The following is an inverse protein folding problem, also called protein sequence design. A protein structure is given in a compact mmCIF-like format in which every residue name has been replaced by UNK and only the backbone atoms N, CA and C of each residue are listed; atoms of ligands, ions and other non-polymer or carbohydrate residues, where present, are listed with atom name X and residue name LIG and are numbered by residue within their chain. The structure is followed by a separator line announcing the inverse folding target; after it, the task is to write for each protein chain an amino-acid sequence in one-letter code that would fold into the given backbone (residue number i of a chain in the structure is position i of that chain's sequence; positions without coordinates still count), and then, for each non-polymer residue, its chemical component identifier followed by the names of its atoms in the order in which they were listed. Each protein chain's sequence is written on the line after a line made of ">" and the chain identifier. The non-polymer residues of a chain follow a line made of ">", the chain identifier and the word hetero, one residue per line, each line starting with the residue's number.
data_IF_375171808140
#
_entry.id   IF_375171808140
#
_cell.length_a   1.000
_cell.length_b   1.000
_cell.length_c   1.000
_cell.angle_alpha   90.00
_cell.angle_beta   90.00
_cell.angle_gamma   90.00
#
_symmetry.space_group_name_H-M   'P 1'
#
loop_
_entity.id
_entity.type
_entity.pdbx_description
1 polymer ?
#
# COMPACT_ATOMS: atom_id res chain seq x y z
N UNK A 1 -46.54 24.32 -59.29
CA UNK A 1 -47.23 22.63 -59.33
C UNK A 1 -47.22 22.06 -58.31
N UNK A 2 -48.15 22.69 -57.06
CA UNK A 2 -49.77 22.08 -56.97
C UNK A 2 -49.04 19.99 -57.08
N UNK A 3 -49.26 19.47 -55.76
CA UNK A 3 -50.24 18.37 -55.68
C UNK A 3 -50.44 18.23 -54.10
N UNK A 4 -51.76 18.73 -53.65
CA UNK A 4 -51.86 18.60 -52.19
C UNK A 4 -52.44 16.91 -51.94
N UNK A 5 -52.27 16.38 -50.36
CA UNK A 5 -53.17 15.18 -50.13
C UNK A 5 -52.88 14.62 -48.74
N UNK A 6 -53.70 15.60 -47.64
CA UNK A 6 -53.95 15.00 -46.31
C UNK A 6 -54.37 13.93 -46.29
N UNK A 7 -54.33 13.15 -44.90
CA UNK A 7 -54.76 12.79 -43.60
C UNK A 7 -54.12 11.23 -42.96
N UNK A 8 -54.25 12.01 -41.29
CA UNK A 8 -54.56 11.10 -40.22
C UNK A 8 -54.27 9.48 -40.23
N UNK A 9 -53.83 9.79 -38.88
CA UNK A 9 -53.90 8.20 -38.23
C UNK A 9 -52.48 7.65 -37.54
N UNK A 10 -53.06 8.56 -35.92
CA UNK A 10 -52.75 7.89 -34.67
C UNK A 10 -51.18 7.15 -34.71
N UNK A 11 -50.78 7.60 -33.08
CA UNK A 11 -49.26 7.16 -32.37
C UNK A 11 -49.04 5.51 -32.14
N UNK A 12 -48.20 5.46 -32.90
CA UNK A 12 -47.01 3.99 -31.60
C UNK A 12 -46.33 3.71 -31.90
N UNK A 13 -45.53 3.93 -30.57
CA UNK A 13 -44.16 3.63 -30.41
C UNK A 13 -43.34 2.28 -30.98
N UNK A 14 -42.73 2.25 -31.88
CA UNK A 14 -42.33 0.84 -31.87
C UNK A 14 -41.11 0.26 -31.34
N UNK A 15 -41.46 -0.73 -30.16
CA UNK A 15 -40.44 -1.64 -29.92
C UNK A 15 -39.61 -2.02 -31.23
N UNK A 16 -38.51 -2.78 -31.18
CA UNK A 16 -37.40 -3.23 -32.21
C UNK A 16 -36.77 -3.84 -30.94
N UNK A 17 -37.36 -4.74 -30.01
CA UNK A 17 -36.39 -5.73 -29.20
C UNK A 17 -36.46 -7.19 -30.65
N UNK A 18 -35.12 -7.25 -31.23
CA UNK A 18 -34.30 -7.94 -31.72
C UNK A 18 -32.79 -8.77 -31.51
N UNK A 19 -32.45 -9.73 -31.12
CA UNK A 19 -31.25 -9.89 -30.65
C UNK A 19 -29.66 -9.51 -31.10
N UNK A 20 -28.79 -9.72 -31.17
CA UNK A 20 -27.48 -10.04 -31.47
C UNK A 20 -26.64 -9.86 -29.99
N UNK A 21 -26.68 -11.05 -29.48
CA UNK A 21 -25.89 -11.50 -28.49
C UNK A 21 -24.83 -11.85 -29.01
N UNK A 22 -23.22 -11.11 -29.24
CA UNK A 22 -22.17 -11.50 -29.62
C UNK A 22 -21.53 -10.99 -29.28
N UNK A 23 -20.74 -10.67 -27.73
CA UNK A 23 -19.32 -10.88 -27.10
C UNK A 23 -19.60 -10.98 -25.91
N UNK A 24 -18.81 -12.54 -25.89
CA UNK A 24 -18.38 -13.13 -24.75
C UNK A 24 -17.05 -14.15 -25.55
N UNK A 25 -16.31 -13.71 -25.77
CA UNK A 25 -14.83 -14.58 -26.43
C UNK A 25 -13.92 -13.86 -25.01
N UNK A 26 -13.95 -14.43 -24.24
CA UNK A 26 -12.19 -14.76 -23.19
C UNK A 26 -11.28 -15.29 -24.30
N UNK A 27 -10.19 -14.53 -24.08
CA UNK A 27 -8.88 -15.03 -24.89
C UNK A 27 -7.91 -15.79 -23.95
N UNK A 28 -8.10 -17.00 -23.38
CA UNK A 28 -7.22 -17.80 -22.99
C UNK A 28 -5.75 -17.67 -24.11
N UNK A 29 -5.20 -17.45 -23.56
CA UNK A 29 -3.53 -18.31 -24.15
C UNK A 29 -2.99 -18.65 -22.92
N UNK A 30 -2.70 -19.61 -22.28
CA UNK A 30 -1.31 -20.67 -21.50
C UNK A 30 -0.29 -20.70 -22.84
N UNK A 31 0.48 -20.80 -22.69
CA UNK A 31 1.61 -21.31 -21.72
C UNK A 31 3.28 -21.42 -21.82
N UNK A 32 3.76 -21.53 -20.51
CA UNK A 32 4.77 -21.69 -20.50
C UNK A 32 5.06 -22.49 -19.55
N UNK A 33 5.28 -23.92 -19.63
CA UNK A 33 5.17 -25.14 -18.57
C UNK A 33 6.59 -25.24 -18.10
N UNK A 34 6.44 -24.98 -16.71
CA UNK A 34 7.59 -25.83 -16.43
C UNK A 34 7.79 -26.88 -14.93
N UNK A 35 7.69 -27.99 -15.73
CA UNK A 35 7.21 -29.25 -15.11
C UNK A 35 8.12 -29.50 -13.63
N UNK A 36 7.14 -29.57 -12.92
CA UNK A 36 7.96 -30.48 -11.37
C UNK A 36 6.51 -30.51 -10.93
N UNK A 37 6.23 -32.08 -11.51
CA UNK A 37 4.82 -32.86 -11.09
C UNK A 37 5.88 -33.22 -9.91
N UNK A 38 5.93 -33.17 -8.56
CA UNK A 38 6.10 -34.10 -7.51
C UNK A 38 4.90 -34.47 -6.55
N UNK A 39 4.83 -35.35 -6.85
CA UNK A 39 3.57 -36.44 -5.63
C UNK A 39 3.47 -35.72 -4.73
N UNK A 40 2.72 -35.88 -3.39
CA UNK A 40 3.15 -35.79 -2.18
C UNK A 40 1.28 -35.91 -1.60
N UNK A 41 0.89 -37.53 -1.61
CA UNK A 41 0.13 -37.81 -0.78
C UNK A 41 -0.13 -37.57 0.50
N UNK A 42 -1.36 -37.47 0.57
CA UNK A 42 -2.11 -37.29 2.42
C UNK A 42 -0.82 -38.37 3.30
N UNK A 43 -0.62 -37.05 4.62
CA UNK A 43 -0.62 -37.47 5.56
C UNK A 43 -0.65 -36.38 6.76
N UNK A 44 -1.58 -35.79 7.16
CA UNK A 44 -1.95 -35.58 8.61
C UNK A 44 -0.88 -34.56 9.64
N UNK A 45 -0.88 -33.27 9.10
CA UNK A 45 -1.11 -32.23 10.14
C UNK A 45 -1.79 -31.11 9.89
N UNK A 46 -3.38 -31.44 10.34
CA UNK A 46 -4.70 -30.82 10.42
C UNK A 46 -4.23 -29.42 11.13
N UNK A 47 -3.61 -28.61 10.21
CA UNK A 47 -4.21 -26.85 10.70
C UNK A 47 -5.29 -27.08 11.01
N UNK A 48 -6.56 -27.19 11.48
CA UNK A 48 -7.62 -26.58 11.86
C UNK A 48 -7.80 -25.68 10.76
N UNK A 49 -8.99 -25.92 9.34
CA UNK A 49 -9.23 -24.59 8.73
C UNK A 49 -8.98 -23.25 9.71
N UNK A 50 -8.46 -22.06 9.32
CA UNK A 50 -8.15 -21.00 9.79
C UNK A 50 -9.52 -20.13 8.44
N UNK A 51 -10.91 -20.34 10.05
CA UNK A 51 -11.88 -19.63 9.53
C UNK A 51 -11.85 -18.18 9.65
N UNK A 52 -11.15 -17.68 8.40
CA UNK A 52 -11.43 -15.96 7.94
C UNK A 52 -12.35 -15.80 6.79
N UNK A 53 -13.03 -14.65 6.96
CA UNK A 53 -13.66 -14.01 5.70
C UNK A 53 -12.67 -13.12 4.65
N UNK A 54 -12.05 -14.21 4.05
CA UNK A 54 -11.15 -13.88 3.23
C UNK A 54 -11.80 -12.80 1.99
N UNK A 55 -10.65 -11.45 2.02
CA UNK A 55 -11.35 -10.71 1.44
C UNK A 55 -10.04 -10.83 -0.02
N UNK A 56 -10.72 -10.63 -0.89
CA UNK A 56 -10.45 -11.10 -2.66
C UNK A 56 -10.24 -9.19 -3.09
N UNK A 57 -8.82 -9.21 -3.23
CA UNK A 57 -8.45 -8.29 -3.64
C UNK A 57 -8.82 -7.50 -4.94
N UNK A 58 -9.33 -6.64 -5.04
CA UNK A 58 -10.52 -6.39 -6.78
C UNK A 58 -9.33 -5.06 -6.64
N UNK A 59 -9.25 -5.16 -8.10
CA UNK A 59 -8.75 -3.84 -8.47
C UNK A 59 -9.75 -2.65 -8.17
N UNK A 60 -9.31 -1.10 -8.12
CA UNK A 60 -9.99 -0.07 -8.02
C UNK A 60 -11.15 0.45 -8.50
N UNK A 61 -12.17 -0.09 -8.37
CA UNK A 61 -13.17 0.20 -8.98
C UNK A 61 -14.53 1.34 -9.03
N UNK A 62 -14.54 2.23 -9.96
CA UNK A 62 -14.98 3.52 -10.28
C UNK A 62 -16.46 3.94 -9.43
N UNK A 63 -16.84 3.08 -8.67
CA UNK A 63 -18.10 3.11 -8.11
C UNK A 63 -18.19 3.43 -7.06
N UNK A 64 -18.67 4.96 -6.52
CA UNK A 64 -18.70 5.46 -5.67
C UNK A 64 -19.45 4.74 -4.49
N UNK A 65 -18.50 3.81 -3.59
CA UNK A 65 -18.69 3.26 -2.20
C UNK A 65 -19.11 4.50 -1.08
N UNK A 66 -20.06 5.19 -1.33
CA UNK A 66 -21.03 6.06 -0.22
C UNK A 66 -21.61 4.80 0.49
N UNK A 67 -20.85 4.12 1.58
CA UNK A 67 -21.29 3.55 2.75
C UNK A 67 -20.58 4.06 4.27
N UNK A 68 -21.96 4.24 4.58
CA UNK A 68 -21.92 4.64 6.28
C UNK A 68 -20.32 3.89 6.86
N UNK A 69 -20.09 5.02 7.92
CA UNK A 69 -18.73 5.07 8.79
C UNK A 69 -18.31 3.54 9.18
N UNK A 70 -19.95 3.19 9.70
CA UNK A 70 -19.91 1.69 10.41
C UNK A 70 -19.15 0.63 9.08
N UNK A 71 -19.29 0.89 7.78
CA UNK A 71 -19.10 -0.47 7.24
C UNK A 71 -17.64 0.09 6.87
N UNK A 72 -16.94 0.84 6.74
CA UNK A 72 -15.75 1.42 6.20
C UNK A 72 -14.82 0.32 7.13
N UNK A 73 -13.85 -0.18 5.92
CA UNK A 73 -13.10 -1.56 6.55
C UNK A 73 -11.89 -1.60 7.67
N UNK A 74 -11.53 0.11 7.69
CA UNK A 74 -10.57 0.65 8.31
C UNK A 74 -11.02 0.22 10.06
N UNK A 75 -12.27 0.15 9.78
CA UNK A 75 -13.46 0.18 11.35
C UNK A 75 -13.53 -1.38 11.41
N UNK A 76 -13.54 -1.92 10.29
CA UNK A 76 -13.81 -3.72 10.34
C UNK A 76 -13.12 -4.57 11.41
N UNK A 77 -13.21 -5.12 12.30
CA UNK A 77 -12.66 -5.88 12.94
C UNK A 77 -13.29 -6.92 12.65
N UNK A 78 -12.07 -8.43 12.85
CA UNK A 78 -12.45 -9.29 12.63
C UNK A 78 -13.03 -9.82 14.04
N UNK A 79 -14.21 -10.46 14.00
CA UNK A 79 -14.74 -11.55 15.13
C UNK A 79 -13.30 -12.68 15.58
N UNK A 80 -12.86 -13.18 16.72
CA UNK A 80 -12.05 -13.64 16.83
C UNK A 80 -12.93 -14.47 17.67
N UNK A 81 -12.75 -16.15 17.14
CA UNK A 81 -13.05 -17.38 18.16
C UNK A 81 -12.68 -17.78 19.20
N UNK A 82 -11.67 -17.37 19.10
CA UNK A 82 -10.44 -17.31 20.63
C UNK A 82 -10.31 -15.74 21.07
N UNK A 83 -9.53 -15.91 22.19
CA UNK A 83 -9.13 -14.73 22.55
C UNK A 83 -7.48 -14.80 22.06
N UNK A 84 -7.07 -13.50 21.97
CA UNK A 84 -5.48 -13.07 21.25
C UNK A 84 -4.80 -12.22 22.41
N UNK A 85 -3.57 -12.82 22.65
CA UNK A 85 -2.99 -12.13 23.45
C UNK A 85 -2.54 -10.59 23.47
N UNK A 86 -2.63 -10.55 22.32
CA UNK A 86 -3.05 -9.09 21.90
C UNK A 86 -4.00 -8.12 22.88
N UNK A 87 -5.21 -8.75 23.36
CA UNK A 87 -5.95 -7.87 24.23
C UNK A 87 -5.01 -7.43 25.64
N UNK A 88 -4.47 -8.40 26.24
CA UNK A 88 -3.85 -8.38 27.03
C UNK A 88 -2.25 -7.32 27.30
N UNK A 89 -1.36 -7.11 26.24
CA UNK A 89 -0.17 -6.50 25.90
C UNK A 89 -0.37 -5.19 26.77
N UNK A 90 0.63 -5.10 27.54
CA UNK A 90 0.65 -3.60 28.03
C UNK A 90 1.89 -2.49 27.01
N UNK A 91 2.43 -3.17 26.29
CA UNK A 91 3.02 -2.45 25.15
C UNK A 91 2.23 -1.95 24.40
N UNK A 92 1.19 -2.25 23.49
CA UNK A 92 0.00 -1.66 23.05
C UNK A 92 -0.73 -1.18 23.80
N UNK A 93 -1.28 -0.83 24.57
CA UNK A 93 -1.73 -0.19 25.59
C UNK A 93 -0.83 1.18 25.53
N UNK A 94 0.43 0.72 25.83
CA UNK A 94 1.18 2.50 26.17
C UNK A 94 1.45 3.24 24.72
N UNK A 95 1.62 2.65 23.72
CA UNK A 95 1.69 3.13 22.00
C UNK A 95 0.19 3.78 22.26
N UNK A 96 -0.65 3.32 22.15
CA UNK A 96 -2.23 3.94 21.98
C UNK A 96 -2.09 5.53 22.86
N UNK A 97 -2.14 5.20 24.02
CA UNK A 97 -1.42 6.50 24.87
C UNK A 97 -0.51 7.34 24.42
N UNK A 98 0.10 6.84 23.86
CA UNK A 98 1.11 8.00 23.42
C UNK A 98 0.56 8.14 22.21
N UNK A 99 -0.44 8.05 21.31
CA UNK A 99 -1.14 8.50 20.26
C UNK A 99 -2.28 9.73 21.09
N UNK A 100 -2.74 9.11 22.08
CA UNK A 100 -3.57 10.28 22.31
C UNK A 100 -3.08 11.68 23.22
N UNK A 101 -1.93 11.21 23.91
CA UNK A 101 -1.41 12.32 24.43
C UNK A 101 -0.77 13.22 23.26
N UNK A 102 0.10 12.78 22.44
CA UNK A 102 0.19 13.74 21.09
C UNK A 102 -1.11 13.99 20.17
N UNK A 103 -2.44 14.27 20.55
CA UNK A 103 -2.89 14.82 19.73
C UNK A 103 -3.62 16.26 19.64
N UNK A 104 -3.63 16.74 18.43
CA UNK A 104 -4.03 17.72 18.37
C UNK A 104 -5.39 18.15 17.81
N UNK A 105 -6.31 18.23 18.96
CA UNK A 105 -7.86 17.98 18.62
C UNK A 105 -8.46 18.92 17.79
N UNK A 106 -8.06 20.62 17.66
CA UNK A 106 -8.61 21.24 16.36
C UNK A 106 -8.27 20.35 14.98
N UNK A 107 -7.13 19.89 14.98
CA UNK A 107 -6.31 19.18 13.67
C UNK A 107 -6.99 17.74 13.11
N UNK A 108 -7.20 17.06 14.33
CA UNK A 108 -8.20 15.81 13.96
C UNK A 108 -9.64 16.12 13.27
N UNK A 109 -10.38 17.15 14.49
CA UNK A 109 -11.71 17.99 14.08
C UNK A 109 -11.82 18.20 12.33
N UNK A 110 -10.49 19.51 12.40
CA UNK A 110 -10.33 19.99 11.19
C UNK A 110 -10.38 18.64 9.77
N UNK A 111 -9.40 17.72 9.61
CA UNK A 111 -9.22 16.72 9.19
C UNK A 111 -10.54 15.99 8.95
N UNK A 112 -10.79 15.39 9.96
CA UNK A 112 -12.78 14.72 9.67
C UNK A 112 -13.47 15.48 9.24
N UNK A 113 -13.68 16.64 9.53
CA UNK A 113 -14.82 17.47 9.08
C UNK A 113 -14.89 18.36 7.14
N UNK A 114 -13.24 17.90 6.92
CA UNK A 114 -13.01 18.98 6.00
C UNK A 114 -13.47 18.48 4.34
N UNK A 115 -14.40 18.80 3.64
CA UNK A 115 -14.51 18.71 2.13
C UNK A 115 -13.19 18.53 1.50
N UNK A 116 -12.94 17.53 0.55
CA UNK A 116 -12.56 16.96 -0.22
C UNK A 116 -12.53 17.72 -1.46
N UNK A 117 -11.39 18.66 -1.60
CA UNK A 117 -11.53 19.15 -2.78
C UNK A 117 -10.72 18.70 -3.98
N UNK A 118 -9.45 18.22 -4.63
CA UNK A 118 -8.86 17.53 -5.23
C UNK A 118 -7.27 17.40 -5.02
N UNK A 119 -6.69 15.91 -5.89
CA UNK A 119 -5.11 15.67 -5.98
C UNK A 119 -4.71 17.25 -6.62
N UNK A 120 -3.51 17.45 -5.63
CA UNK A 120 -2.60 18.37 -6.69
C UNK A 120 -1.18 18.11 -7.36
N UNK A 121 -0.77 16.65 -6.90
CA UNK A 121 0.08 15.86 -7.15
C UNK A 121 0.24 14.60 -6.26
N UNK A 122 0.99 13.66 -6.77
CA UNK A 122 0.90 12.20 -6.05
C UNK A 122 1.39 12.12 -4.15
N UNK A 123 1.85 13.64 -3.93
CA UNK A 123 1.76 13.82 -2.56
C UNK A 123 1.16 15.06 -1.60
N UNK A 124 0.30 15.94 -2.29
CA UNK A 124 -0.64 17.08 -2.43
C UNK A 124 -2.18 16.76 -2.67
N UNK A 125 -2.88 17.62 -1.50
CA UNK A 125 -4.20 17.07 -2.10
C UNK A 125 -4.42 18.58 -1.07
N UNK A 126 -5.92 19.28 -1.95
CA UNK A 126 -6.41 20.42 -1.62
C UNK A 126 -7.64 19.76 -1.13
N UNK A 127 -7.73 20.41 0.55
CA UNK A 127 -9.09 20.01 1.47
C UNK A 127 -9.42 21.45 1.63
N UNK A 128 -11.22 21.63 1.86
CA UNK A 128 -11.58 22.47 2.38
C UNK A 128 -12.16 22.60 3.81
N UNK A 129 -11.70 23.02 4.98
CA UNK A 129 -12.08 22.96 6.16
C UNK A 129 -13.01 24.86 6.83
N UNK A 130 -13.95 24.49 6.93
CA UNK A 130 -15.24 25.91 6.93
C UNK A 130 -14.49 26.98 6.13
N UNK A 131 -14.20 28.20 5.98
CA UNK A 131 -13.73 29.12 5.05
C UNK A 131 -12.58 28.92 4.86
N UNK A 132 -12.01 28.27 5.25
CA UNK A 132 -10.03 27.84 4.58
C UNK A 132 -9.71 26.73 3.79
N UNK A 133 -8.77 26.97 2.91
CA UNK A 133 -8.12 26.30 1.65
C UNK A 133 -7.38 25.75 2.45
N UNK A 134 -7.34 24.48 2.29
CA UNK A 134 -6.03 24.15 3.18
C UNK A 134 -5.14 23.18 2.07
N UNK A 135 -3.51 22.73 1.82
CA UNK A 135 -2.93 22.23 1.49
C UNK A 135 -2.75 21.06 2.36
N UNK A 136 -2.75 19.67 2.26
CA UNK A 136 -2.17 18.45 2.45
C UNK A 136 -1.16 17.45 2.20
N UNK A 137 -0.23 17.06 2.94
CA UNK A 137 0.03 15.99 2.43
C UNK A 137 -0.01 14.26 2.82
N UNK A 138 -0.96 14.29 1.95
CA UNK A 138 -2.11 12.81 2.15
C UNK A 138 -1.47 12.10 2.14
N UNK A 139 -0.12 11.27 1.79
CA UNK A 139 0.27 9.60 2.08
C UNK A 139 0.61 9.97 2.96
N UNK A 140 1.23 11.15 3.78
CA UNK A 140 2.15 11.22 5.32
C UNK A 140 1.00 11.07 6.49
N UNK A 141 -0.14 11.56 6.24
CA UNK A 141 -1.33 11.85 6.98
C UNK A 141 -1.88 10.67 6.93
N UNK A 142 -1.93 9.26 6.13
CA UNK A 142 -2.36 8.19 6.03
C UNK A 142 -1.75 7.22 6.57
N UNK A 143 -0.28 7.38 6.33
CA UNK A 143 0.52 6.58 6.90
C UNK A 143 0.06 6.47 8.72
N UNK A 144 -0.11 7.98 9.51
CA UNK A 144 -0.64 7.77 10.25
C UNK A 144 -1.76 7.57 11.18
N UNK A 145 -2.65 7.53 10.09
CA UNK A 145 -4.16 7.04 10.60
C UNK A 145 -4.34 5.37 9.84
N UNK A 146 -3.45 4.87 9.28
CA UNK A 146 -3.07 3.82 9.35
C UNK A 146 -2.20 2.92 10.47
N UNK A 147 -1.17 4.12 10.82
CA UNK A 147 -0.36 3.42 11.91
C UNK A 147 -1.66 2.99 13.38
N UNK A 148 -2.28 3.84 13.71
CA UNK A 148 -3.27 4.10 14.42
C UNK A 148 -4.36 3.13 14.01
N UNK A 149 -5.19 2.91 13.50
CA UNK A 149 -5.57 1.33 12.49
C UNK A 149 -5.11 0.45 12.76
N UNK A 150 -4.08 -0.11 12.46
CA UNK A 150 -3.01 -1.27 12.82
C UNK A 150 -3.43 -1.59 13.99
N UNK A 151 -2.42 -0.51 15.13
CA UNK A 151 -2.43 -0.51 16.54
C UNK A 151 -3.54 -1.01 17.18
N UNK A 152 -4.89 -0.55 16.95
CA UNK A 152 -5.97 -0.33 17.16
C UNK A 152 -6.68 -2.01 16.81
N UNK A 153 -6.22 -2.13 16.27
CA UNK A 153 -6.87 -3.78 15.36
C UNK A 153 -5.70 -4.74 15.48
N UNK A 154 -4.78 -5.04 16.20
CA UNK A 154 -3.87 -6.27 16.42
C UNK A 154 -4.96 -7.19 16.95
N UNK A 155 -4.57 -8.33 16.56
CA UNK A 155 -4.90 -9.57 16.60
C UNK A 155 -6.69 -9.50 15.92
N UNK A 156 -7.18 -8.18 15.19
CA UNK A 156 -8.16 -8.45 14.51
C UNK A 156 -8.42 -7.91 13.12
N UNK A 157 -7.15 -8.00 12.71
CA UNK A 157 -6.91 -7.13 11.08
C UNK A 157 -7.33 -8.10 10.29
N UNK A 158 -8.40 -7.99 9.54
CA UNK A 158 -8.49 -9.26 8.23
C UNK A 158 -7.33 -9.52 6.84
N UNK A 159 -7.33 -10.24 6.54
CA UNK A 159 -6.63 -10.75 6.09
C UNK A 159 -7.09 -10.83 4.39
N UNK A 160 -6.09 -10.39 3.62
CA UNK A 160 -6.16 -10.34 1.92
C UNK A 160 -5.11 -11.84 1.96
N UNK A 161 -5.98 -12.91 0.97
CA UNK A 161 -5.74 -14.18 0.53
C UNK A 161 -4.90 -13.89 -0.54
N UNK A 162 -3.66 -14.47 -0.58
CA UNK A 162 -2.78 -14.44 -2.13
C UNK A 162 -3.35 -15.58 -2.78
N UNK A 163 -3.53 -15.75 -4.17
CA UNK A 163 -3.79 -16.98 -5.21
C UNK A 163 -2.74 -16.59 -5.91
N UNK A 164 -2.10 -16.92 -6.24
CA UNK A 164 -1.28 -18.03 -5.73
C UNK A 164 -0.67 -17.29 -4.57
N UNK A 165 0.21 -17.97 -3.12
CA UNK A 165 0.85 -17.64 -2.21
C UNK A 165 2.50 -16.85 -3.18
N UNK A 166 2.77 -16.34 -1.95
CA UNK A 166 4.34 -15.71 -2.70
C UNK A 166 5.33 -16.18 -2.09
N UNK A 167 5.97 -16.93 -2.68
CA UNK A 167 7.32 -17.55 -2.38
C UNK A 167 8.46 -16.43 -1.48
N UNK A 168 8.55 -16.57 -0.09
CA UNK A 168 9.24 -15.51 0.60
C UNK A 168 10.49 -15.61 0.70
N UNK A 169 11.57 -16.71 -0.53
CA UNK A 169 12.67 -16.71 -0.18
C UNK A 169 13.10 -15.78 -1.57
N UNK A 170 12.00 -15.69 -2.71
CA UNK A 170 12.46 -14.89 -4.08
C UNK A 170 12.10 -13.87 -3.39
N UNK A 171 11.11 -13.25 -2.68
CA UNK A 171 10.60 -11.80 -2.22
C UNK A 171 11.89 -11.05 -1.78
N UNK A 172 12.59 -11.74 -0.99
CA UNK A 172 13.79 -11.21 -0.28
C UNK A 172 14.94 -10.94 -1.25
N UNK A 173 14.68 -12.14 -2.12
CA UNK A 173 16.16 -12.32 -3.77
C UNK A 173 15.57 -10.90 -4.14
N UNK A 174 14.80 -10.39 -4.61
CA UNK A 174 14.24 -9.49 -5.43
C UNK A 174 14.30 -8.23 -4.82
N UNK A 175 14.13 -8.10 -3.52
CA UNK A 175 14.84 -6.81 -2.69
C UNK A 175 16.31 -6.69 -2.61
N UNK A 176 16.98 -8.27 -2.06
CA UNK A 176 18.43 -7.89 -2.15
C UNK A 176 19.03 -7.73 -3.22
N UNK A 177 18.96 -7.92 -4.05
CA UNK A 177 19.58 -7.59 -5.71
C UNK A 177 19.32 -6.47 -6.00
N UNK A 178 17.67 -5.36 -5.85
CA UNK A 178 17.68 -4.03 -5.99
C UNK A 178 18.54 -3.57 -5.56
N UNK A 179 18.94 -2.43 -6.12
CA UNK A 179 20.49 -1.22 -5.98
C UNK A 179 20.26 -0.35 -5.08
N UNK A 180 18.86 -0.44 -4.51
CA UNK A 180 18.29 0.59 -3.44
C UNK A 180 18.10 -0.18 -2.34
N UNK A 181 18.73 -1.32 -2.15
CA UNK A 181 18.67 -1.95 -1.01
C UNK A 181 19.67 -1.71 0.21
N UNK A 182 20.69 -1.01 -0.42
CA UNK A 182 21.74 -0.82 0.54
C UNK A 182 22.40 -2.09 0.72
N UNK A 183 22.07 -2.84 -0.05
CA UNK A 183 22.86 -4.44 -0.04
C UNK A 183 24.17 -4.35 0.08
N UNK A 184 24.78 -3.66 -1.10
CA UNK A 184 25.88 -3.90 -1.97
C UNK A 184 26.69 -2.64 -0.74
N UNK A 185 26.32 -1.59 -0.26
CA UNK A 185 26.83 -0.64 0.29
C UNK A 185 27.11 -0.85 2.10
N UNK A 186 26.06 -2.28 2.55
CA UNK A 186 26.51 -2.31 3.42
C UNK A 186 27.95 -3.39 4.08
N UNK A 187 28.33 -2.69 4.67
CA UNK A 187 29.94 -3.46 5.15
C UNK A 187 29.51 -5.10 6.06
N UNK A 188 28.26 -5.32 6.61
CA UNK A 188 28.06 -6.50 6.92
C UNK A 188 27.48 -7.22 6.19
N UNK A 189 27.29 -6.56 4.90
CA UNK A 189 26.42 -8.09 3.41
C UNK A 189 27.09 -8.12 2.34
N UNK A 190 27.70 -6.51 1.89
CA UNK A 190 27.98 -6.63 0.79
C UNK A 190 29.32 -7.81 0.63
N UNK A 191 30.32 -8.68 1.49
CA UNK A 191 30.38 -10.12 1.04
C UNK A 191 30.01 -11.00 1.52
N UNK A 192 29.02 -11.11 1.66
CA UNK A 192 28.20 -12.65 2.04
C UNK A 192 27.18 -12.44 0.84
N UNK A 193 27.54 -13.99 0.68
CA UNK A 193 26.44 -14.82 -0.50
C UNK A 193 25.22 -14.37 0.13
N UNK A 194 24.88 -14.03 -1.10
CA UNK A 194 23.12 -13.65 -1.06
C UNK A 194 22.28 -14.37 -0.92
N UNK A 195 22.32 -15.37 -1.34
CA UNK A 195 21.56 -16.98 -0.84
C UNK A 195 21.50 -17.61 0.82
N UNK A 196 23.16 -17.06 1.27
CA UNK A 196 22.72 -17.49 2.68
C UNK A 196 22.09 -16.16 3.43
N UNK A 197 22.27 -14.48 3.25
CA UNK A 197 21.44 -13.44 3.68
C UNK A 197 19.56 -13.84 3.00
N UNK A 198 19.52 -14.25 2.68
CA UNK A 198 18.40 -14.55 2.51
C UNK A 198 17.78 -15.53 3.04
N UNK A 199 18.22 -16.95 3.20
CA UNK A 199 18.16 -17.85 4.26
C UNK A 199 17.88 -16.94 5.69
N UNK A 200 19.21 -16.56 5.96
CA UNK A 200 18.97 -15.56 7.31
C UNK A 200 17.93 -14.49 7.62
N UNK A 201 17.36 -14.27 6.36
CA UNK A 201 16.51 -12.99 6.48
C UNK A 201 15.20 -13.98 6.42
N UNK A 202 14.68 -15.10 5.73
CA UNK A 202 13.64 -15.63 5.94
C UNK A 202 13.89 -16.09 7.36
N UNK A 203 14.66 -16.47 7.58
CA UNK A 203 14.31 -17.54 9.56
C UNK A 203 14.32 -16.29 10.25
N UNK A 204 14.03 -15.12 10.19
CA UNK A 204 13.49 -14.15 11.48
C UNK A 204 11.90 -14.40 11.15
N UNK A 205 11.38 -14.58 9.58
CA UNK A 205 9.94 -14.69 9.96
C UNK A 205 9.28 -15.73 10.28
N UNK A 206 10.36 -17.58 10.24
CA UNK A 206 10.23 -18.07 11.18
C UNK A 206 9.67 -18.42 12.39
N UNK A 207 10.88 -18.03 13.13
CA UNK A 207 11.45 -17.35 14.03
C UNK A 207 9.84 -16.57 15.25
N UNK A 208 9.78 -15.58 14.53
CA UNK A 208 8.06 -14.79 15.11
C UNK A 208 6.74 -15.31 13.95
N UNK A 209 6.76 -16.22 13.11
CA UNK A 209 5.37 -16.69 12.30
C UNK A 209 4.27 -16.66 13.43
N UNK A 210 3.94 -16.75 14.77
CA UNK A 210 3.04 -16.99 15.41
C UNK A 210 2.64 -15.62 15.88
N UNK A 211 3.48 -15.15 15.97
CA UNK A 211 2.84 -13.13 16.27
C UNK A 211 2.81 -12.30 15.07
N UNK A 212 3.23 -13.09 13.98
CA UNK A 212 2.93 -12.08 12.53
C UNK A 212 1.66 -12.84 12.25
N UNK A 213 1.44 -13.74 12.16
CA UNK A 213 -0.15 -14.88 11.81
C UNK A 213 -1.16 -14.18 13.57
N UNK A 214 -0.81 -13.95 14.20
CA UNK A 214 -1.86 -13.67 15.61
C UNK A 214 -2.01 -12.45 15.53
N UNK A 215 -0.79 -11.55 15.37
CA UNK A 215 -1.32 -9.77 15.41
C UNK A 215 -0.90 -9.56 14.31
N UNK A 216 -1.03 -9.63 13.06
CA UNK A 216 -0.72 -8.85 12.10
C UNK A 216 -1.08 -9.78 10.92
N UNK A 217 -1.96 -10.99 11.04
CA UNK A 217 -2.50 -11.72 9.80
C UNK A 217 -1.68 -11.73 8.70
N UNK A 218 -0.46 -11.92 8.91
CA UNK A 218 0.58 -12.60 7.81
C UNK A 218 1.04 -13.95 7.95
N UNK A 219 0.40 -15.10 7.36
CA UNK A 219 0.61 -15.95 7.78
C UNK A 219 1.72 -16.74 6.55
N UNK A 220 2.85 -17.67 7.08
CA UNK A 220 3.73 -18.16 5.95
C UNK A 220 3.31 -19.45 6.78
N UNK A 221 3.25 -20.30 5.53
CA UNK A 221 3.34 -21.91 5.47
C UNK A 221 3.94 -22.60 4.34
N UNK A 222 5.03 -23.46 4.42
CA UNK A 222 5.67 -24.10 2.95
C UNK A 222 6.90 -23.59 2.47
N UNK A 223 7.36 -22.04 3.34
CA UNK A 223 8.00 -21.10 2.57
C UNK A 223 7.73 -19.56 1.60
N UNK A 224 6.35 -20.11 2.26
CA UNK A 224 5.00 -19.32 1.11
C UNK A 224 4.19 -18.19 1.94
N UNK A 225 3.76 -16.94 1.72
CA UNK A 225 3.49 -15.92 2.31
C UNK A 225 1.98 -15.97 1.77
N UNK A 226 1.06 -16.53 2.89
CA UNK A 226 -0.68 -16.87 2.15
C UNK A 226 -1.22 -16.14 2.24
N UNK A 227 -1.01 -15.01 3.66
CA UNK A 227 -2.05 -14.02 3.79
C UNK A 227 -1.14 -13.01 4.22
N UNK A 228 -2.00 -11.47 3.71
CA UNK A 228 -1.59 -10.26 3.82
C UNK A 228 -2.52 -9.25 4.96
N UNK A 229 -2.67 -8.29 6.03
CA UNK A 229 -3.56 -7.73 6.56
C UNK A 229 -4.00 -6.19 5.44
N UNK A 230 -5.43 -6.36 5.73
CA UNK A 230 -5.66 -5.28 5.10
C UNK A 230 -6.15 -4.15 6.10
N UNK A 231 -4.79 -3.34 5.91
CA UNK A 231 -4.92 -2.13 6.73
C UNK A 231 -5.40 -1.01 6.32
N UNK A 232 -5.75 -0.45 5.27
CA UNK A 232 -6.40 0.45 5.14
C UNK A 232 -7.61 0.26 3.71
N UNK A 233 -8.64 0.54 4.49
CA UNK A 233 -9.35 0.10 3.02
C UNK A 233 -9.74 -1.28 2.71
N UNK A 234 -10.23 -1.54 1.45
CA UNK A 234 -9.55 -2.59 0.32
C UNK A 234 -8.54 -2.13 -0.01
N UNK A 235 -7.95 -0.84 -0.15
CA UNK A 235 -6.85 -0.60 -0.87
C UNK A 235 -5.86 -1.73 -0.73
N UNK A 236 -5.03 -1.64 -1.63
CA UNK A 236 -3.75 -2.62 -1.47
C UNK A 236 -2.49 -1.94 -2.27
N UNK A 237 -1.62 -0.99 -1.79
CA UNK A 237 -0.76 -0.33 -2.35
C UNK A 237 0.00 -0.95 -3.91
N UNK A 238 0.24 -2.18 -3.66
CA UNK A 238 0.51 -2.50 -4.87
C UNK A 238 1.69 -4.11 -4.61
N UNK A 239 2.00 -4.66 -5.51
CA UNK A 239 2.81 -5.99 -5.50
C UNK A 239 4.54 -5.50 -5.24
N UNK A 240 4.76 -4.57 -6.25
CA UNK A 240 6.26 -3.78 -6.55
C UNK A 240 6.79 -3.35 -5.16
N UNK A 241 5.89 -3.23 -3.89
CA UNK A 241 6.40 -2.54 -2.78
C UNK A 241 6.66 -3.83 -1.73
N UNK A 242 6.41 -5.19 -1.82
CA UNK A 242 6.58 -5.96 -1.33
C UNK A 242 8.00 -6.22 -0.63
N UNK A 243 8.90 -6.57 -1.38
CA UNK A 243 10.41 -6.86 -1.63
C UNK A 243 10.71 -6.52 -0.42
N UNK A 244 11.09 -4.60 -0.39
CA UNK A 244 11.58 -4.07 0.50
C UNK A 244 10.57 -4.05 1.73
N UNK A 245 9.72 -4.00 1.58
CA UNK A 245 8.72 -4.01 2.62
C UNK A 245 9.21 -5.67 3.64
N UNK A 246 9.25 -6.70 3.19
CA UNK A 246 10.01 -7.70 3.96
C UNK A 246 11.18 -7.64 4.66
N UNK A 247 11.88 -6.61 2.96
CA UNK A 247 13.45 -6.72 3.43
C UNK A 247 13.78 -6.13 4.77
N UNK A 248 12.70 -4.87 4.79
CA UNK A 248 12.47 -3.93 6.07
C UNK A 248 12.63 -4.83 7.51
N UNK A 249 10.95 -5.21 7.61
CA UNK A 249 10.38 -6.37 8.45
C UNK A 249 11.68 -7.21 9.10
N UNK A 250 12.63 -7.48 7.82
CA UNK A 250 13.66 -8.86 8.82
C UNK A 250 14.70 -8.08 8.95
N UNK A 251 14.93 -6.42 8.75
CA UNK A 251 16.51 -5.65 9.01
C UNK A 251 16.13 -4.79 9.91
N UNK A 252 14.98 -4.02 10.22
CA UNK A 252 15.62 -2.76 10.99
C UNK A 252 14.03 -2.89 12.02
N UNK A 253 13.63 -4.02 12.76
CA UNK A 253 12.92 -4.11 13.60
C UNK A 253 13.39 -4.42 14.82
N UNK A 254 13.44 -4.10 15.78
CA UNK A 254 13.98 -4.73 17.45
C UNK A 254 13.31 -5.58 17.85
N UNK A 255 13.06 -7.04 17.31
CA UNK A 255 12.29 -7.98 17.63
C UNK A 255 12.98 -8.14 19.00
N UNK A 256 13.99 -7.72 20.21
CA UNK A 256 14.46 -7.91 21.37
C UNK A 256 13.38 -6.97 22.53
N UNK A 257 12.70 -6.00 21.95
CA UNK A 257 11.84 -5.28 22.87
C UNK A 257 10.19 -5.43 22.67
N UNK A 258 9.68 -5.95 22.69
CA UNK A 258 8.62 -6.24 22.69
C UNK A 258 7.50 -4.62 21.98
N UNK A 259 7.89 -3.42 22.62
CA UNK A 259 7.00 -2.13 22.38
C UNK A 259 7.85 -1.85 21.06
N UNK A 260 9.11 -2.07 20.68
CA UNK A 260 9.91 -1.49 19.15
C UNK A 260 9.04 -2.34 18.38
N UNK A 261 9.10 -3.55 18.35
CA UNK A 261 9.06 -4.79 17.54
C UNK A 261 7.68 -4.50 17.32
N UNK A 262 6.53 -3.92 17.56
CA UNK A 262 4.99 -4.00 17.78
C UNK A 262 5.27 -2.15 16.91
N UNK A 263 5.46 -1.88 17.53
CA UNK A 263 6.06 0.08 16.78
C UNK A 263 5.94 -0.07 15.46
N UNK A 264 7.66 -0.85 15.90
CA UNK A 264 8.09 -0.71 14.10
C UNK A 264 7.49 -1.83 13.34
N UNK A 265 6.55 -2.75 13.18
CA UNK A 265 6.04 -3.13 12.29
C UNK A 265 4.93 -2.74 11.80
N UNK A 266 3.92 -2.21 12.96
CA UNK A 266 2.71 -1.47 12.74
C UNK A 266 3.35 -0.36 11.82
N UNK A 267 4.31 0.51 11.86
CA UNK A 267 4.89 1.33 11.45
C UNK A 267 5.50 1.18 9.81
N UNK A 268 5.96 0.00 9.72
CA UNK A 268 6.62 -0.55 8.30
C UNK A 268 5.01 -1.03 7.48
N UNK A 269 4.49 -1.47 8.09
CA UNK A 269 2.89 -1.86 7.58
C UNK A 269 2.11 -0.39 7.10
N UNK A 270 1.90 0.58 7.82
CA UNK A 270 1.50 1.84 7.91
C UNK A 270 2.30 2.77 6.31
N UNK A 271 3.49 2.20 6.43
CA UNK A 271 4.35 3.05 5.48
C UNK A 271 4.08 2.56 3.99
N UNK A 272 4.21 0.80 4.11
CA UNK A 272 3.66 0.44 3.03
C UNK A 272 2.00 0.73 1.84
N UNK A 273 1.13 0.90 3.38
CA UNK A 273 0.04 1.14 2.77
C UNK A 273 -0.06 2.75 2.58
N UNK A 274 0.30 3.46 3.08
CA UNK A 274 0.66 5.55 1.95
C UNK A 274 1.42 5.07 1.15
N UNK A 275 1.52 3.88 -0.01
CA UNK A 275 2.30 3.67 -1.03
C UNK A 275 1.43 4.68 -2.21
N UNK A 276 1.28 4.14 -3.13
CA UNK A 276 0.88 4.30 -4.62
C UNK A 276 1.60 4.15 -5.69
N UNK A 277 1.03 3.21 -6.78
CA UNK A 277 1.81 2.51 -7.83
C UNK A 277 0.82 4.02 -8.92
N UNK A 278 2.15 4.51 -9.47
CA UNK A 278 2.41 5.28 -10.40
C UNK A 278 1.94 4.50 -11.40
N UNK A 279 0.65 4.46 -11.64
CA UNK A 279 0.38 4.27 -13.42
C UNK A 279 0.85 5.41 -14.22
N UNK A 280 1.59 4.90 -15.37
CA UNK A 280 1.74 6.22 -16.63
C UNK A 280 -0.18 6.23 -17.15
N UNK A 281 -0.48 7.39 -17.15
CA UNK A 281 -1.86 7.62 -17.95
C UNK A 281 -2.00 7.53 -19.31
N UNK A 282 -1.07 7.26 -20.30
CA UNK A 282 -0.91 6.25 -21.55
C UNK A 282 -1.43 4.94 -21.14
N UNK A 283 -2.84 4.76 -22.04
CA UNK A 283 -2.98 3.68 -22.30
C UNK A 283 -2.04 2.95 -22.77
N UNK A 284 -1.71 1.48 -22.20
CA UNK A 284 -0.64 0.68 -22.28
C UNK A 284 -0.99 0.13 -23.49
N UNK A 285 -0.09 0.83 -25.08
CA UNK A 285 -0.01 0.50 -26.32
C UNK A 285 0.58 -0.81 -26.56
N UNK A 286 0.16 -1.71 -27.39
CA UNK A 286 1.19 -3.21 -28.31
C UNK A 286 2.74 -2.13 -27.83
N UNK A 287 2.41 -0.98 -28.42
CA UNK A 287 4.10 -0.20 -28.67
C UNK A 287 4.82 -0.17 -27.32
N UNK A 288 4.25 0.01 -26.26
CA UNK A 288 5.02 0.26 -24.98
C UNK A 288 5.58 -1.28 -24.55
N UNK A 289 4.84 -2.59 -24.89
CA UNK A 289 4.99 -3.55 -24.69
C UNK A 289 6.27 -4.09 -25.74
N UNK A 290 6.40 -4.13 -26.45
CA UNK A 290 7.53 -3.52 -27.83
C UNK A 290 8.75 -3.00 -27.30
N UNK A 291 8.60 -1.74 -26.20
CA UNK A 291 9.13 -1.11 -25.87
C UNK A 291 10.79 -1.76 -24.77
N UNK A 292 9.31 -2.56 -23.76
CA UNK A 292 9.88 -2.90 -22.51
C UNK A 292 10.51 -4.28 -22.80
N UNK A 293 9.64 -4.80 -23.81
CA UNK A 293 10.90 -6.57 -23.77
C UNK A 293 11.77 -5.77 -24.77
N UNK A 294 12.06 -4.42 -26.00
CA UNK A 294 13.32 -4.31 -26.21
C UNK A 294 13.99 -3.83 -25.20
N UNK A 295 13.50 -3.08 -23.95
CA UNK A 295 14.48 -2.83 -22.98
C UNK A 295 14.91 -3.53 -22.34
N UNK A 296 13.87 -4.78 -22.08
CA UNK A 296 14.74 -6.13 -21.28
C UNK A 296 16.35 -6.89 -22.25
N UNK A 297 15.58 -6.85 -23.72
CA UNK A 297 16.85 -7.58 -24.56
C UNK A 297 18.05 -6.62 -24.00
N UNK A 298 17.97 -5.18 -24.34
CA UNK A 298 19.09 -4.72 -24.20
C UNK A 298 19.93 -4.71 -23.03
N UNK A 299 18.90 -4.57 -21.92
CA UNK A 299 19.66 -5.25 -20.31
C UNK A 299 20.15 -6.30 -19.73
N UNK A 300 19.71 -7.53 -20.85
CA UNK A 300 20.49 -8.87 -20.70
C UNK A 300 21.39 -8.88 -21.55
N UNK A 301 21.82 -8.06 -23.10
CA UNK A 301 22.74 -7.66 -23.22
C UNK A 301 23.73 -7.11 -22.42
N UNK A 302 23.44 -6.26 -22.32
CA UNK A 302 24.72 -5.57 -20.95
C UNK A 302 25.42 -6.26 -19.96
N UNK A 303 24.09 -7.17 -19.54
CA UNK A 303 24.25 -8.17 -18.49
C UNK A 303 25.53 -8.97 -18.96
N UNK A 304 25.57 -9.71 -20.52
CA UNK A 304 25.67 -10.94 -20.48
C UNK A 304 27.54 -9.90 -21.61
N UNK A 305 27.29 -8.98 -21.39
CA UNK A 305 28.66 -8.01 -21.73
C UNK A 305 29.39 -7.92 -20.57
N UNK A 306 29.17 -7.28 -19.14
CA UNK A 306 29.44 -7.45 -17.93
C UNK A 306 30.39 -8.55 -17.84
N UNK A 307 29.92 -9.82 -17.69
CA UNK A 307 30.57 -11.17 -17.86
C UNK A 307 31.64 -10.96 -18.36
N UNK A 308 32.14 -10.20 -18.99
CA UNK A 308 33.30 -10.51 -19.70
C UNK A 308 34.49 -9.58 -19.37
N UNK A 309 34.26 -8.65 -18.53
CA UNK A 309 34.87 -7.56 -18.19
C UNK A 309 35.90 -7.06 -16.88
N UNK A 310 35.09 -8.25 -15.43
CA UNK A 310 35.35 -8.60 -14.27
C UNK A 310 36.49 -9.22 -14.31
N UNK A 311 37.88 -9.02 -14.98
CA UNK A 311 39.42 -8.97 -14.36
C UNK A 311 40.02 -7.87 -14.43
N UNK A 312 40.18 -7.11 -13.27
CA UNK A 312 41.02 -6.41 -12.50
C UNK A 312 40.56 -5.15 -12.04
N UNK A 313 41.32 -5.28 -10.62
CA UNK A 313 41.62 -4.45 -9.81
C UNK A 313 40.91 -3.68 -8.37
N UNK A 314 40.90 -4.09 -7.68
CA UNK A 314 40.06 -3.13 -5.71
C UNK A 314 41.11 -2.27 -5.65
N UNK A 315 40.72 -1.50 -4.94
CA UNK A 315 41.03 -0.75 -3.16
C UNK A 315 40.36 0.46 -2.78
N UNK A 316 39.79 0.23 -1.72
CA UNK A 316 39.76 0.78 -0.17
C UNK A 316 39.84 2.21 -0.32
N UNK A 317 38.98 2.96 0.64
CA UNK A 317 39.23 3.75 1.99
C UNK A 317 38.00 3.67 3.08
N UNK A 318 38.11 3.77 4.17
CA UNK A 318 36.85 3.50 5.71
C UNK A 318 37.02 5.18 5.77
N UNK A 319 35.96 5.27 6.34
CA UNK A 319 35.65 6.05 7.62
C UNK A 319 34.61 5.60 8.71
N UNK A 320 34.68 6.09 10.08
CA UNK A 320 33.79 5.88 11.28
C UNK A 320 33.07 6.54 11.80
N UNK A 321 31.66 6.38 12.09
CA UNK A 321 30.70 7.15 12.45
C UNK A 321 30.44 6.74 13.88
N UNK A 322 30.21 7.93 14.69
CA UNK A 322 30.04 7.20 15.62
C UNK A 322 28.34 7.56 16.50
N UNK A 323 27.81 6.95 17.43
CA UNK A 323 26.83 6.54 18.00
C UNK A 323 26.07 7.52 18.61
N UNK A 324 24.72 8.13 18.36
CA UNK A 324 23.67 8.70 19.77
C UNK A 324 22.77 9.60 19.02
N UNK A 325 21.38 9.09 18.56
CA UNK A 325 20.21 9.55 17.94
C UNK A 325 18.82 8.67 17.85
N UNK A 326 18.23 8.36 19.51
CA UNK A 326 17.64 7.55 19.72
C UNK A 326 16.00 7.68 18.43
N UNK A 327 15.82 8.97 17.80
CA UNK A 327 14.77 9.15 17.27
C UNK A 327 14.69 8.95 15.74
N UNK A 328 15.98 8.13 15.18
CA UNK A 328 16.26 7.92 14.17
C UNK A 328 16.19 6.24 13.48
N UNK A 329 15.71 5.37 14.59
CA UNK A 329 15.62 4.40 14.11
C UNK A 329 14.76 3.57 12.98
N UNK A 330 14.11 4.48 12.69
CA UNK A 330 13.29 3.67 11.36
C UNK A 330 13.35 4.80 10.29
N UNK A 331 14.21 4.45 9.62
CA UNK A 331 15.04 5.64 8.83
C UNK A 331 13.76 6.40 7.40
N UNK A 332 13.35 7.63 8.19
CA UNK A 332 13.04 8.69 7.22
C UNK A 332 13.30 8.55 5.99
N UNK A 333 13.37 7.19 5.08
CA UNK A 333 12.80 7.63 3.73
C UNK A 333 11.82 8.49 3.84
N UNK A 334 12.55 10.03 3.06
CA UNK A 334 11.69 10.47 2.08
C UNK A 334 11.13 9.71 1.21
N UNK A 335 9.78 9.70 1.45
CA UNK A 335 8.73 10.18 0.40
C UNK A 335 8.82 10.06 -0.51
N UNK A 336 8.48 9.23 -1.71
CA UNK A 336 8.29 8.71 -2.76
C UNK A 336 9.68 9.56 -3.37
N UNK A 337 10.21 9.71 -4.25
CA UNK A 337 11.03 10.18 -4.75
C UNK A 337 11.11 11.39 -5.22
N UNK A 338 11.32 12.62 -4.07
CA UNK A 338 10.70 13.57 -4.37
C UNK A 338 10.94 14.72 -5.58
N UNK A 339 11.50 14.31 -6.40
CA UNK A 339 12.03 14.77 -7.61
C UNK A 339 10.85 14.23 -8.51
N UNK A 340 10.00 13.36 -8.58
CA UNK A 340 9.39 12.62 -9.21
C UNK A 340 7.87 13.26 -8.77
N UNK A 341 7.42 14.72 -9.00
CA UNK A 341 6.12 14.73 -9.31
C UNK A 341 5.49 15.26 -10.58
N UNK A 342 5.11 13.61 -10.57
CA UNK A 342 4.04 13.07 -11.45
C UNK A 342 2.35 14.34 -11.66
N UNK A 343 2.02 15.10 -12.74
CA UNK A 343 0.82 15.11 -12.89
C UNK A 343 0.06 14.27 -12.34
N UNK A 344 -1.37 14.70 -11.79
CA UNK A 344 -2.18 13.64 -10.93
C UNK A 344 -2.53 12.68 -12.34
N UNK A 345 -2.33 11.42 -11.62
CA UNK A 345 -3.08 10.77 -12.71
C UNK A 345 -4.37 10.03 -12.32
N UNK A 346 -5.01 9.04 -13.51
CA UNK A 346 -6.14 9.19 -13.06
C UNK A 346 -6.18 7.75 -11.78
N UNK A 347 -5.34 7.40 -11.85
CA UNK A 347 -4.92 5.99 -10.73
C UNK A 347 -4.50 7.08 -9.25
N UNK A 348 -4.04 8.01 -8.89
CA UNK A 348 -3.60 9.06 -8.11
C UNK A 348 -5.12 9.64 -7.46
N UNK A 349 -5.89 10.34 -8.56
CA UNK A 349 -6.68 10.53 -7.81
C UNK A 349 -8.17 9.72 -7.25
N UNK A 350 -8.34 8.59 -7.95
CA UNK A 350 -9.22 7.26 -7.49
C UNK A 350 -8.45 6.58 -6.01
N UNK A 351 -7.51 6.58 -6.19
CA UNK A 351 -6.71 6.43 -4.61
C UNK A 351 -6.87 7.38 -3.51
N UNK A 352 -6.99 8.29 -4.05
CA UNK A 352 -7.33 9.63 -3.06
C UNK A 352 -8.42 9.97 -2.63
N UNK A 353 -9.49 9.96 -3.70
CA UNK A 353 -10.63 10.54 -3.47
C UNK A 353 -11.71 9.25 -2.77
N UNK A 354 -10.97 8.03 -3.28
CA UNK A 354 -12.21 6.25 -3.26
C UNK A 354 -11.14 5.70 -1.86
N UNK A 355 -10.12 6.30 -1.35
CA UNK A 355 -9.86 5.19 0.07
C UNK A 355 -8.74 6.00 0.77
N UNK A 356 -8.10 6.98 0.76
CA UNK A 356 -7.36 7.49 1.65
C UNK A 356 -8.21 8.87 1.79
N UNK A 357 -8.93 9.67 1.17
CA UNK A 357 -9.60 10.62 1.87
C UNK A 357 -10.77 10.13 3.01
N UNK A 358 -11.88 9.10 2.37
CA UNK A 358 -12.34 8.17 2.97
C UNK A 358 -11.30 7.61 4.83
N UNK A 359 -10.63 7.35 4.68
CA UNK A 359 -9.65 6.76 5.78
C UNK A 359 -9.92 8.06 6.92
N UNK A 360 -9.41 8.82 6.11
CA UNK A 360 -9.64 10.17 7.24
C UNK A 360 -10.45 10.39 7.93
N UNK A 361 -12.06 10.78 7.25
CA UNK A 361 -13.25 11.00 7.75
C UNK A 361 -14.00 10.19 8.38
N UNK A 362 -13.94 8.83 7.88
CA UNK A 362 -15.10 7.40 8.48
C UNK A 362 -13.92 6.92 9.09
N UNK A 363 -12.54 6.87 9.61
CA UNK A 363 -12.09 6.59 10.67
C UNK A 363 -12.38 7.34 12.54
N UNK A 364 -12.79 6.56 13.21
CA UNK A 364 -13.43 6.75 14.34
C UNK A 364 -12.19 7.33 15.44
N UNK A 365 -11.32 6.77 15.13
CA UNK A 365 -10.37 6.34 16.67
C UNK A 365 -8.76 6.98 15.59
N UNK A 366 -8.98 7.88 14.91
CA UNK A 366 -7.72 8.87 14.56
C UNK A 366 -7.38 10.25 15.09
N UNK A 367 -6.72 10.18 15.51
CA UNK A 367 -6.18 11.42 16.47
C UNK A 367 -4.83 12.10 15.70
N UNK A 368 -4.83 13.08 15.70
CA UNK A 368 -4.08 14.26 14.62
C UNK A 368 -2.40 14.32 15.61
N UNK A 369 -1.57 14.33 14.98
CA UNK A 369 -0.28 14.51 15.99
C UNK A 369 -0.22 16.14 16.00
N UNK A 370 0.39 16.92 16.92
CA UNK A 370 0.49 18.29 17.22
C UNK A 370 1.59 18.72 16.08
N UNK A 371 2.33 17.92 16.17
CA UNK A 371 3.89 17.88 14.78
C UNK A 371 2.90 18.01 13.49
N UNK A 372 2.16 17.75 13.22
CA UNK A 372 1.52 18.16 11.46
C UNK A 372 1.11 19.70 11.68
N UNK A 373 1.05 20.21 12.66
CA UNK A 373 0.86 21.76 12.49
C UNK A 373 2.45 22.31 11.94
N UNK A 374 3.14 22.10 12.23
CA UNK A 374 4.41 22.68 12.45
C UNK A 374 5.51 21.92 11.39
N UNK A 375 5.26 20.53 10.87
CA UNK A 375 6.31 19.78 10.15
C UNK A 375 5.71 20.59 8.31
N UNK A 376 5.34 20.92 7.78
CA UNK A 376 4.56 21.58 6.57
C UNK A 376 3.26 20.57 6.39
N UNK A 377 3.02 19.40 6.96
CA UNK A 377 1.93 18.42 6.73
C UNK A 377 0.49 19.40 6.26
N UNK A 378 0.29 19.84 6.97
CA UNK A 378 -1.25 20.56 7.07
C UNK A 378 -0.96 22.68 6.87
N UNK A 379 -1.24 22.73 5.52
CA UNK A 379 -0.98 24.46 5.30
C UNK A 379 -1.93 25.25 5.21
N UNK A 380 -2.55 25.94 5.38
CA UNK A 380 -3.34 27.29 4.93
C UNK A 380 -3.07 27.75 3.47
N UNK A 381 -3.93 27.47 2.71
CA UNK A 381 -3.12 28.30 1.91
C UNK A 381 -4.21 29.71 1.40
N UNK A 382 -5.31 29.78 1.64
CA UNK A 382 -6.05 30.87 2.10
C UNK A 382 -7.41 30.61 2.39
N UNK A 383 -8.49 31.83 2.38
CA UNK A 383 -9.70 31.70 3.11
C UNK A 383 -10.83 32.33 2.07
N UNK A 384 -11.84 31.47 1.88
CA UNK A 384 -12.81 32.23 1.15
C UNK A 384 -13.47 33.65 1.28
N UNK A 385 -13.09 34.42 2.63
CA UNK A 385 -12.72 35.73 3.02
C UNK A 385 -12.24 36.59 2.30
N UNK A 386 -11.22 35.73 2.23
CA UNK A 386 -9.93 36.49 1.17
C UNK A 386 -10.42 36.82 -0.41
N UNK A 387 -10.85 35.49 -0.97
CA UNK A 387 -11.13 35.27 -2.31
C UNK A 387 -12.16 36.25 -2.78
N UNK A 388 -13.39 36.27 -1.58
CA UNK A 388 -14.66 37.04 -2.18
C UNK A 388 -14.67 38.70 -2.37
N UNK A 389 -13.16 39.11 -1.39
CA UNK A 389 -13.34 40.41 -2.12
C UNK A 389 -12.38 40.56 -2.94
N UNK A 390 -12.45 39.73 -3.96
CA UNK A 390 -11.89 39.80 -5.31
C UNK A 390 -12.43 39.68 -6.31
N UNK A 391 -13.25 38.40 -6.15
CA UNK A 391 -13.92 37.60 -7.37
C UNK A 391 -15.59 37.93 -6.14
N UNK A 392 -16.15 38.48 -7.48
CA UNK A 392 -17.34 39.33 -7.14
C UNK A 392 -18.41 38.36 -8.14
N UNK A 393 -19.94 38.11 -8.03
CA UNK A 393 -20.95 37.79 -8.96
C UNK A 393 -20.78 39.50 -9.90
N UNK A 394 -20.86 38.74 -11.21
CA UNK A 394 -21.28 39.40 -12.40
C UNK A 394 -22.18 41.08 -11.81
#
# INVERSE_FOLDING_TARGET
>A
MLYNGDHNGDAKQIDLYEHNDEYNKTYDQTNIRANLHMNYNNNNNKIEEKEYEILKLKGPNSVLYNTQIDKHISNKIYDRKYPCEADEISSITKLKMICEEKEKKELTECLKNSIYVGPVDNMHSLIQYKEKLLLIKMPLIIKEVTYQSILNRLGKIPPFEYDPPIPLYDLLLVAVNNSYSGFYENPNYANKNIEKVCNELEQIFYTYNEMYSDYFSIIIEDGCIVTFPACCGEYFPGQEFLPFLFLRLATQIDYSKEINCINGICYLLANFYSKITLLNDKEWTYQDDLLMIQEKEKEIQMLLNKSNKHINNSNHHNQHYDETNLDYILGDESVVDINKHLSVSRNINLVFEKYFFPMIQLNNIMKIPTTFSNNGYIIELTSLNQLYKIFERC
#
